data_IF_483201513057
#
_entry.id   IF_483201513057
#
_cell.length_a   1.000
_cell.length_b   1.000
_cell.length_c   1.000
_cell.angle_alpha   90.00
_cell.angle_beta   90.00
_cell.angle_gamma   90.00
#
_symmetry.space_group_name_H-M   'P 1'
#
loop_
_entity.id
_entity.type
_entity.pdbx_description
1 polymer ?
#
# COMPACT_ATOMS: atom_id res chain seq x y z
N UNK A 1 9.41 23.22 1.70
CA UNK A 1 8.53 22.73 2.03
C UNK A 1 7.56 21.88 1.05
N UNK A 2 7.42 20.93 1.05
CA UNK A 2 6.80 19.67 -0.07
C UNK A 2 5.57 19.91 -0.30
N UNK A 3 5.20 19.76 -1.17
CA UNK A 3 3.29 20.10 -1.58
C UNK A 3 3.16 19.03 -1.58
N UNK A 4 2.45 18.96 -0.46
CA UNK A 4 1.57 17.24 -0.04
C UNK A 4 -0.05 17.38 -0.89
N UNK A 5 -0.61 18.34 -1.18
CA UNK A 5 -1.84 19.05 -1.48
C UNK A 5 -1.78 18.57 -3.30
N UNK A 6 -2.66 17.54 -3.86
CA UNK A 6 -3.36 17.73 -4.70
C UNK A 6 -3.78 19.01 -5.15
N UNK A 7 -3.85 19.96 -6.31
CA UNK A 7 -4.22 21.14 -6.26
C UNK A 7 -5.87 20.83 -7.00
N UNK A 8 -6.84 21.69 -6.55
CA UNK A 8 -8.31 21.45 -6.42
C UNK A 8 -8.42 21.27 -8.26
N UNK A 9 -7.57 22.04 -8.80
CA UNK A 9 -7.80 21.71 -10.54
C UNK A 9 -7.86 19.97 -10.95
N UNK A 10 -6.64 19.32 -9.80
CA UNK A 10 -6.32 17.93 -10.21
C UNK A 10 -7.83 17.22 -9.68
N UNK A 11 -8.24 17.37 -8.49
CA UNK A 11 -9.25 17.05 -8.16
C UNK A 11 -10.55 16.78 -9.20
N UNK A 12 -10.64 17.95 -9.36
CA UNK A 12 -11.86 18.62 -10.70
C UNK A 12 -11.56 17.87 -11.80
N UNK A 13 -10.12 17.53 -12.56
CA UNK A 13 -10.07 17.38 -13.62
C UNK A 13 -9.98 15.04 -13.61
N UNK A 14 -9.66 15.00 -12.36
CA UNK A 14 -10.06 13.65 -11.92
C UNK A 14 -11.31 13.05 -11.66
N UNK A 15 -12.00 13.99 -11.25
CA UNK A 15 -13.20 13.81 -10.69
C UNK A 15 -13.74 13.02 -9.06
N UNK A 16 -12.87 13.27 -8.35
CA UNK A 16 -13.23 12.60 -7.17
C UNK A 16 -11.90 13.28 -5.96
N UNK A 17 -12.32 13.17 -4.83
CA UNK A 17 -11.64 13.96 -3.77
C UNK A 17 -11.57 13.33 -2.97
N UNK A 18 -10.46 12.50 -2.01
CA UNK A 18 -10.23 11.82 -0.70
C UNK A 18 -10.80 10.55 -0.84
N UNK A 19 -9.53 9.64 -0.02
CA UNK A 19 -9.88 8.31 -0.17
C UNK A 19 -9.99 7.95 1.67
N UNK A 20 -10.43 7.03 2.11
CA UNK A 20 -10.29 6.39 3.63
C UNK A 20 -9.53 5.53 3.50
N UNK A 21 -8.66 5.50 4.55
CA UNK A 21 -7.83 4.34 5.08
C UNK A 21 -8.34 3.12 5.27
N UNK A 22 -7.52 2.15 5.10
CA UNK A 22 -8.20 0.78 5.16
C UNK A 22 -8.31 0.29 7.05
N UNK A 23 -9.62 -0.09 7.71
CA UNK A 23 -10.17 -0.16 8.66
C UNK A 23 -8.87 -0.74 9.47
N UNK A 24 -8.50 -0.46 10.88
CA UNK A 24 -7.72 -1.00 11.52
C UNK A 24 -7.94 -1.58 12.99
N UNK A 25 -7.84 -2.65 13.42
CA UNK A 25 -7.68 -3.23 14.84
C UNK A 25 -6.58 -2.55 15.82
N UNK A 26 -7.12 -2.07 16.69
CA UNK A 26 -6.53 -0.89 17.43
C UNK A 26 -6.30 -1.52 18.82
N UNK A 27 -5.09 -1.68 19.88
CA UNK A 27 -4.89 -1.89 21.10
C UNK A 27 -3.70 -1.04 21.72
N UNK A 28 -3.47 -1.46 22.88
CA UNK A 28 -2.16 -0.94 23.57
C UNK A 28 -1.40 -1.74 23.25
N UNK A 29 -0.41 -0.78 22.96
CA UNK A 29 1.38 -2.02 22.92
C UNK A 29 1.33 -1.85 23.78
N UNK A 30 2.44 -3.32 24.06
CA UNK A 30 2.71 -4.18 25.81
C UNK A 30 3.64 -3.10 26.56
N UNK A 31 4.30 -2.15 26.01
CA UNK A 31 5.14 -1.08 26.54
C UNK A 31 3.73 0.24 27.69
N UNK A 32 2.92 -0.17 27.24
CA UNK A 32 1.67 1.04 27.59
C UNK A 32 2.09 2.19 27.10
N UNK A 33 2.79 2.64 26.37
CA UNK A 33 3.10 4.32 25.58
C UNK A 33 2.56 4.49 24.41
N UNK A 34 1.86 3.45 24.14
CA UNK A 34 1.37 3.66 22.46
C UNK A 34 0.01 2.98 22.05
N UNK A 35 -0.43 3.17 21.09
CA UNK A 35 -1.38 2.47 20.16
C UNK A 35 -0.59 1.28 19.60
N UNK A 36 -0.85 0.43 19.06
CA UNK A 36 -0.37 -0.10 18.11
C UNK A 36 -1.60 -0.74 16.88
N UNK A 37 -1.51 -0.33 15.77
CA UNK A 37 -2.37 -0.34 14.74
C UNK A 37 -2.37 -1.74 13.91
N UNK A 38 -3.18 -2.88 13.32
CA UNK A 38 -2.77 -3.43 12.27
C UNK A 38 -4.42 -3.75 11.57
N UNK A 39 -3.86 -3.57 10.25
CA UNK A 39 -5.13 -4.22 9.10
C UNK A 39 -6.24 -4.85 9.63
N UNK A 40 -7.16 -4.89 9.24
CA UNK A 40 -8.25 -6.07 9.75
C UNK A 40 -7.91 -7.43 8.77
N UNK A 41 -8.24 -7.99 9.53
CA UNK A 41 -7.57 -9.94 8.75
C UNK A 41 -8.46 -9.95 7.02
N UNK A 42 -9.57 -9.37 7.26
CA UNK A 42 -10.39 -9.17 6.02
C UNK A 42 -9.44 -8.83 4.97
N UNK A 43 -8.92 -8.09 4.60
CA UNK A 43 -7.72 -7.56 3.61
C UNK A 43 -6.81 -8.63 3.42
N UNK A 44 -6.43 -9.68 4.06
CA UNK A 44 -5.56 -10.90 3.36
C UNK A 44 -6.69 -11.64 2.45
N UNK A 45 -7.47 -11.53 2.81
CA UNK A 45 -8.51 -12.29 1.33
C UNK A 45 -8.25 -11.51 0.36
N UNK A 46 -7.72 -10.15 -0.14
CA UNK A 46 -7.52 -9.50 -1.39
C UNK A 46 -6.05 -9.28 -1.66
N UNK A 47 -5.15 -10.55 -1.40
CA UNK A 47 -3.56 -10.98 -1.70
C UNK A 47 -4.09 -11.59 -2.55
N UNK A 48 -3.09 -11.19 -4.03
CA UNK A 48 -2.95 -12.10 -4.98
C UNK A 48 -1.50 -12.92 -4.55
N UNK A 49 -0.65 -13.35 -5.85
CA UNK A 49 0.37 -13.88 -5.85
C UNK A 49 1.35 -13.85 -5.07
N UNK A 50 2.06 -14.51 -4.41
CA UNK A 50 2.82 -14.38 -3.07
C UNK A 50 4.09 -13.96 -3.66
N UNK A 51 4.90 -13.21 -3.11
CA UNK A 51 6.72 -13.28 -3.77
C UNK A 51 7.60 -12.98 -2.37
N UNK A 52 8.44 -13.74 -2.29
CA UNK A 52 9.14 -13.90 -0.93
C UNK A 52 10.60 -13.76 -1.49
N UNK A 53 11.49 -12.81 -1.00
CA UNK A 53 12.41 -12.38 -0.81
C UNK A 53 13.32 -12.62 0.32
N UNK A 54 14.45 -13.42 0.40
CA UNK A 54 15.24 -13.18 1.92
C UNK A 54 17.22 -12.90 1.02
N UNK A 55 17.54 -12.11 2.00
CA UNK A 55 18.76 -12.43 2.00
C UNK A 55 19.62 -11.85 0.91
N UNK A 56 18.46 -10.65 0.49
CA UNK A 56 19.23 -9.69 -0.25
C UNK A 56 20.16 -8.34 -0.33
N UNK A 57 20.87 -7.93 -0.42
CA UNK A 57 22.07 -6.92 0.17
C UNK A 57 21.63 -5.98 -0.75
N UNK A 58 20.71 -4.72 -0.07
CA UNK A 58 20.67 -3.13 -1.01
C UNK A 58 22.32 -1.92 -0.26
N UNK A 59 22.58 -1.98 -1.49
CA UNK A 59 23.41 -0.95 -1.10
C UNK A 59 22.72 0.83 -1.35
N UNK A 60 23.64 1.17 -0.36
CA UNK A 60 23.37 2.11 -0.12
C UNK A 60 23.34 3.29 -1.65
N UNK A 61 21.83 4.34 -1.97
CA UNK A 61 21.29 4.44 -3.20
C UNK A 61 21.29 3.72 -4.18
N UNK A 62 21.01 2.47 -3.90
CA UNK A 62 20.79 1.34 -5.20
C UNK A 62 19.08 0.99 -4.98
N UNK A 63 18.69 0.58 -5.47
CA UNK A 63 17.20 -0.70 -5.33
C UNK A 63 17.24 -1.76 -6.06
N UNK A 64 16.10 -2.60 -6.09
CA UNK A 64 16.30 -3.84 -7.06
C UNK A 64 14.63 -3.99 -7.20
N UNK A 65 13.99 -4.69 -8.35
CA UNK A 65 12.80 -4.64 -8.53
C UNK A 65 12.29 -6.03 -8.16
N UNK A 66 11.13 -5.71 -7.88
CA UNK A 66 10.17 -6.81 -7.26
C UNK A 66 9.75 -7.05 -8.96
N UNK A 67 9.69 -8.24 -9.06
CA UNK A 67 9.43 -8.95 -9.98
C UNK A 67 7.60 -10.13 -9.51
N UNK A 68 7.30 -11.13 -10.43
CA UNK A 68 6.04 -11.50 -10.69
C UNK A 68 4.77 -11.25 -9.47
N UNK A 69 5.31 -9.97 -9.54
CA UNK A 69 3.51 -9.59 -9.19
C UNK A 69 2.60 -9.20 -10.15
N UNK A 70 1.24 -9.69 -10.03
CA UNK A 70 0.69 -9.32 -11.41
C UNK A 70 -0.53 -7.41 -11.05
N UNK A 71 0.16 -7.06 -11.76
CA UNK A 71 -0.35 -5.26 -11.22
C UNK A 71 -2.24 -5.80 -11.72
N UNK A 72 -2.87 -4.96 -11.30
CA UNK A 72 -4.06 -5.15 -11.33
C UNK A 72 -4.67 -4.24 -12.97
N UNK A 73 -3.43 -3.65 -13.69
CA UNK A 73 -3.28 -3.45 -15.00
C UNK A 73 -3.27 -4.64 -15.69
N UNK A 74 -2.20 -5.51 -15.25
CA UNK A 74 -2.10 -6.78 -15.92
C UNK A 74 -3.18 -7.84 -15.93
N UNK A 75 -3.98 -7.67 -14.70
CA UNK A 75 -4.90 -8.85 -14.42
C UNK A 75 -6.41 -8.20 -15.58
N UNK A 76 -6.20 -6.84 -15.56
CA UNK A 76 -7.68 -6.57 -15.94
C UNK A 76 -7.42 -6.74 -17.77
N UNK A 77 -6.32 -7.19 -18.57
CA UNK A 77 -5.93 -7.30 -19.64
C UNK A 77 -6.06 -8.69 -19.90
N UNK A 78 -6.05 -9.75 -19.02
CA UNK A 78 -6.31 -11.52 -19.28
C UNK A 78 -7.38 -11.76 -18.98
N UNK A 79 -8.29 -10.87 -18.95
CA UNK A 79 -10.10 -10.94 -18.49
C UNK A 79 -11.00 -10.75 -20.05
N UNK A 80 -10.18 -10.16 -21.00
CA UNK A 80 -10.87 -9.90 -23.06
C UNK A 80 -10.01 -10.97 -23.50
#
# INVERSE_FOLDING_TARGET
MGQWSDSTTDDVRKGWAGVQAIPRKIWLAPDSEQLMQWPVAEIESLRGNHVNITDRLVKGGSYFEVTGLTTPAQAARRSR
#
